data_IF_280314548241
#
_entry.id   IF_280314548241
#
_cell.length_a   1.000
_cell.length_b   1.000
_cell.length_c   1.000
_cell.angle_alpha   90.00
_cell.angle_beta   90.00
_cell.angle_gamma   90.00
#
_symmetry.space_group_name_H-M   'P 1'
#
loop_
_entity.id
_entity.type
_entity.pdbx_description
1 polymer ?
#
# COMPACT_ATOMS: atom_id res chain seq x y z
N UNK A 1 -25.23 7.97 18.13
CA UNK A 1 -24.33 7.87 16.57
C UNK A 1 -22.90 7.40 17.42
N UNK A 2 -22.78 6.18 17.30
CA UNK A 2 -21.65 5.62 18.05
C UNK A 2 -20.64 5.79 17.55
N UNK A 3 -19.66 6.55 18.79
CA UNK A 3 -18.06 7.05 18.08
C UNK A 3 -17.81 5.28 18.24
N UNK A 4 -17.37 4.84 17.41
CA UNK A 4 -16.71 3.54 16.46
C UNK A 4 -15.27 4.31 16.77
N UNK A 5 -14.51 3.93 17.89
CA UNK A 5 -13.18 4.36 17.96
C UNK A 5 -12.43 3.05 17.06
N UNK A 6 -11.63 4.23 16.66
CA UNK A 6 -10.85 2.81 15.83
C UNK A 6 -9.54 2.56 16.65
N UNK A 7 -9.08 1.55 15.94
CA UNK A 7 -7.97 0.90 16.45
C UNK A 7 -6.59 1.08 16.00
N UNK A 8 -6.16 1.29 16.42
CA UNK A 8 -4.63 2.00 15.36
C UNK A 8 -3.54 1.29 15.40
N UNK A 9 -3.16 0.33 14.87
CA UNK A 9 -2.18 -0.88 14.76
C UNK A 9 -1.14 -0.63 14.41
N UNK A 10 0.48 -0.22 14.57
CA UNK A 10 1.59 -0.02 14.07
C UNK A 10 1.65 -1.74 14.02
N UNK A 11 1.39 -1.88 12.47
CA UNK A 11 1.92 -3.35 12.13
C UNK A 11 3.51 -2.64 11.42
N UNK A 12 4.52 -3.63 12.09
CA UNK A 12 5.45 -3.72 11.23
C UNK A 12 5.62 -4.92 10.45
N UNK A 13 5.96 -4.50 8.83
CA UNK A 13 5.34 -4.70 7.94
C UNK A 13 7.18 -5.41 7.33
N UNK A 14 7.22 -6.67 7.34
CA UNK A 14 8.79 -7.08 7.04
C UNK A 14 8.61 -8.13 5.72
N UNK A 15 7.53 -8.14 4.90
CA UNK A 15 7.33 -8.74 3.50
C UNK A 15 6.22 -8.61 2.59
N UNK A 16 6.14 -8.16 1.82
CA UNK A 16 5.48 -7.85 0.61
C UNK A 16 4.28 -7.96 0.37
N UNK A 17 4.03 -9.26 0.64
CA UNK A 17 3.05 -10.11 0.82
C UNK A 17 2.02 -10.05 1.95
N UNK A 18 1.98 -9.04 3.01
CA UNK A 18 1.61 -8.76 3.76
C UNK A 18 1.01 -6.89 3.70
N UNK A 19 1.28 -6.27 2.33
CA UNK A 19 0.58 -5.33 1.82
C UNK A 19 -0.81 -5.33 1.55
N UNK A 20 -1.26 -4.78 1.85
CA UNK A 20 -3.18 -4.70 0.99
C UNK A 20 -2.89 -4.14 -0.33
N UNK A 21 -3.63 -4.66 -1.42
CA UNK A 21 -4.15 -4.30 -2.34
C UNK A 21 -5.11 -2.50 -2.46
N UNK A 22 -5.51 -2.47 -1.47
CA UNK A 22 -6.18 -1.00 -1.28
C UNK A 22 -5.70 0.14 -0.48
N UNK A 23 -4.58 0.52 -0.35
CA UNK A 23 -4.29 1.85 0.92
C UNK A 23 -4.57 3.01 -0.11
N UNK A 24 -4.78 4.22 1.24
CA UNK A 24 -4.83 5.30 0.59
C UNK A 24 -3.36 6.46 1.94
N UNK A 25 -3.68 7.87 1.52
CA UNK A 25 -2.76 8.67 1.58
C UNK A 25 -3.16 9.97 2.57
N UNK A 26 -2.70 10.31 3.47
CA UNK A 26 -3.77 12.11 4.26
C UNK A 26 -2.43 12.75 3.39
N UNK A 27 -3.05 14.08 3.58
CA UNK A 27 -2.19 14.92 2.78
C UNK A 27 -0.89 15.15 3.06
N UNK A 28 -1.00 14.99 4.09
CA UNK A 28 0.74 15.10 5.09
C UNK A 28 1.76 13.79 4.47
N UNK A 29 1.10 13.33 3.43
CA UNK A 29 1.58 11.56 2.60
C UNK A 29 2.03 10.45 3.30
N UNK A 30 1.25 10.18 4.91
CA UNK A 30 0.77 8.97 5.32
C UNK A 30 0.13 7.83 4.96
N UNK A 31 0.78 6.80 4.53
CA UNK A 31 0.37 6.33 3.74
C UNK A 31 -0.71 4.79 4.46
N UNK A 32 -1.56 4.60 4.50
CA UNK A 32 -2.70 3.46 5.40
C UNK A 32 -3.28 2.81 4.93
N UNK A 33 -3.89 1.97 5.28
CA UNK A 33 -5.23 1.31 4.87
C UNK A 33 -6.01 0.74 5.96
N UNK A 34 -7.31 0.13 5.50
CA UNK A 34 -7.95 -0.49 6.83
C UNK A 34 -9.27 -1.57 6.45
N UNK A 35 -8.96 -2.49 6.87
CA UNK A 35 -9.14 -4.05 7.04
C UNK A 35 -10.81 -3.69 7.43
N UNK A 36 -11.82 -4.72 6.85
CA UNK A 36 -13.23 -4.55 6.76
C UNK A 36 -13.17 -4.62 8.27
N UNK A 37 -12.62 -5.50 9.30
CA UNK A 37 -12.82 -5.46 10.57
C UNK A 37 -12.53 -4.27 11.56
N UNK A 38 -11.80 -2.70 10.42
CA UNK A 38 -11.75 -1.62 11.37
C UNK A 38 -10.32 -1.22 11.67
N UNK A 39 -8.82 -2.14 11.57
CA UNK A 39 -8.04 -1.94 11.64
C UNK A 39 -7.01 -1.38 10.83
N UNK A 40 -6.74 -0.07 11.32
CA UNK A 40 -5.81 0.41 10.17
C UNK A 40 -4.41 0.29 10.61
N UNK A 41 -3.97 -0.18 9.14
CA UNK A 41 -2.84 -0.41 9.10
C UNK A 41 -1.60 0.91 8.92
N UNK A 42 -0.70 1.53 9.15
CA UNK A 42 0.15 2.83 8.63
C UNK A 42 1.35 1.88 8.47
N UNK A 43 1.79 2.49 6.83
CA UNK A 43 3.01 2.30 6.54
C UNK A 43 4.30 2.96 6.30
N UNK A 44 5.25 2.51 6.83
CA UNK A 44 6.37 3.54 6.63
C UNK A 44 7.36 3.68 5.40
N UNK A 45 7.55 4.55 5.50
CA UNK A 45 8.20 5.00 3.69
C UNK A 45 9.22 4.13 3.51
N UNK A 46 10.50 4.19 4.45
CA UNK A 46 11.61 3.12 4.41
C UNK A 46 10.72 1.88 3.78
N UNK A 47 10.09 0.99 4.54
CA UNK A 47 9.43 -0.10 4.15
C UNK A 47 9.21 0.42 2.87
N UNK A 48 8.25 1.05 2.29
CA UNK A 48 7.12 0.96 0.97
C UNK A 48 8.79 1.25 0.17
N UNK A 49 9.86 1.90 0.17
CA UNK A 49 10.47 1.83 -0.68
C UNK A 49 11.89 1.39 -0.92
N UNK A 50 12.22 0.39 0.42
CA UNK A 50 12.73 -1.45 0.43
C UNK A 50 11.89 -1.84 -0.30
N UNK A 51 10.52 -2.04 -0.79
CA UNK A 51 9.72 -2.89 -1.57
C UNK A 51 10.01 -3.04 -2.69
N UNK A 52 10.10 -1.64 -3.77
CA UNK A 52 10.76 -1.75 -5.10
C UNK A 52 12.15 -2.75 -5.10
N UNK A 53 12.55 -3.09 -4.55
CA UNK A 53 13.49 -4.02 -4.78
C UNK A 53 12.90 -5.26 -5.15
N UNK A 54 12.07 -6.24 -4.52
CA UNK A 54 11.41 -7.17 -4.56
C UNK A 54 11.06 -7.22 -6.12
N UNK A 55 11.38 -8.86 -7.08
CA UNK A 55 11.92 -9.20 -8.21
C UNK A 55 10.04 -9.14 -8.61
N UNK A 56 9.39 -9.12 -8.11
CA UNK A 56 8.01 -8.99 -8.39
C UNK A 56 7.63 -7.82 -8.56
N UNK A 57 8.08 -6.40 -8.57
CA UNK A 57 8.21 -5.15 -8.83
C UNK A 57 8.52 -4.90 -10.27
N UNK A 58 9.67 -5.62 -10.71
CA UNK A 58 10.24 -5.88 -12.37
C UNK A 58 8.95 -6.41 -13.27
N UNK A 59 8.09 -6.91 -12.81
CA UNK A 59 7.34 -7.28 -13.60
C UNK A 59 5.82 -6.32 -14.21
N UNK A 60 6.07 -5.87 -15.38
CA UNK A 60 4.64 -4.80 -15.52
C UNK A 60 3.27 -5.76 -15.35
N UNK A 61 2.27 -4.81 -15.05
CA UNK A 61 0.96 -5.73 -14.90
C UNK A 61 0.40 -6.10 -16.36
N UNK A 62 -0.16 -7.31 -15.68
CA UNK A 62 -0.56 -8.20 -17.00
C UNK A 62 -1.69 -7.19 -18.33
N UNK A 63 -2.02 -6.44 -17.68
CA UNK A 63 -3.01 -5.50 -18.50
C UNK A 63 -2.73 -4.20 -18.39
N UNK A 64 -1.45 -4.26 -18.28
CA UNK A 64 -0.99 -2.42 -18.39
C UNK A 64 -1.22 -2.02 -19.93
N UNK A 65 -2.22 -1.11 -20.45
CA UNK A 65 -2.17 -0.53 -21.61
C UNK A 65 -1.43 0.28 -22.51
N UNK A 66 -0.32 0.10 -23.47
CA UNK A 66 0.11 0.49 -24.58
C UNK A 66 -0.44 1.99 -24.50
N UNK A 67 0.37 3.04 -24.08
CA UNK A 67 0.48 4.47 -24.11
C UNK A 67 1.30 5.13 -24.93
N UNK A 68 1.69 5.48 -25.88
CA UNK A 68 2.56 5.86 -26.32
C UNK A 68 3.48 6.88 -25.84
N UNK A 69 4.82 6.73 -25.12
CA UNK A 69 5.44 7.93 -24.23
C UNK A 69 4.83 7.56 -22.97
N UNK A 70 4.29 7.10 -22.44
CA UNK A 70 3.39 6.57 -21.37
C UNK A 70 3.95 5.53 -20.28
N UNK A 71 3.71 4.65 -20.74
CA UNK A 71 3.97 3.26 -20.56
C UNK A 71 4.27 2.31 -21.40
N UNK A 72 5.22 1.12 -20.70
CA UNK A 72 6.29 0.35 -21.17
C UNK A 72 5.61 -0.59 -20.49
N UNK A 73 4.96 -1.82 -21.00
CA UNK A 73 4.11 -3.01 -20.61
C UNK A 73 5.58 -3.88 -20.59
#
# INVERSE_FOLDING_TARGET
>A
TADKKILIKKVQITDHAQLPSNYSATPGGTIFSTTPGGTRIVYERDFLLQCRNSTLSMTPPTNLPIIPGVTRP
#
